data_IF_138001922856
#
_entry.id   IF_138001922856
#
_cell.length_a   1.000
_cell.length_b   1.000
_cell.length_c   1.000
_cell.angle_alpha   90.00
_cell.angle_beta   90.00
_cell.angle_gamma   90.00
#
_symmetry.space_group_name_H-M   'P 1'
#
loop_
_entity.id
_entity.type
_entity.pdbx_description
1 polymer ?
#
# COMPACT_ATOMS: atom_id res chain seq x y z
N UNK A 1 -11.30 -4.03 -12.61
CA UNK A 1 -11.27 -4.78 -11.17
C UNK A 1 -11.58 -5.92 -11.28
N UNK A 2 -11.03 -7.13 -10.46
CA UNK A 2 -11.86 -7.83 -10.45
C UNK A 2 -11.27 -8.99 -8.65
N UNK A 3 -12.53 -9.59 -8.28
CA UNK A 3 -12.06 -10.57 -7.17
C UNK A 3 -11.66 -11.59 -6.97
N UNK A 4 -10.21 -12.31 -6.85
CA UNK A 4 -9.82 -13.31 -6.66
C UNK A 4 -9.42 -13.92 -5.81
N UNK A 5 -9.27 -15.58 -5.56
CA UNK A 5 -8.96 -16.39 -4.41
C UNK A 5 -7.72 -16.44 -3.91
N UNK A 6 -7.08 -16.75 -3.02
CA UNK A 6 -5.58 -16.69 -2.39
C UNK A 6 -4.72 -17.71 -3.73
N UNK A 7 -5.29 -18.81 -4.09
CA UNK A 7 -4.43 -19.40 -5.16
C UNK A 7 -3.93 -18.72 -6.14
N UNK A 8 -4.85 -18.46 -6.61
CA UNK A 8 -4.89 -17.04 -7.79
C UNK A 8 -3.78 -16.00 -7.79
N UNK A 9 -4.09 -15.47 -6.78
CA UNK A 9 -3.46 -14.01 -6.58
C UNK A 9 -1.84 -14.62 -6.53
N UNK A 10 -1.68 -15.31 -5.95
CA UNK A 10 -0.53 -16.09 -5.77
C UNK A 10 0.19 -16.38 -7.11
N UNK A 11 -0.36 -16.77 -8.21
CA UNK A 11 0.20 -16.62 -9.57
C UNK A 11 0.51 -15.53 -10.31
N UNK A 12 0.02 -14.41 -9.62
CA UNK A 12 0.22 -13.12 -10.07
C UNK A 12 1.48 -12.47 -10.74
N UNK A 13 1.74 -11.96 -11.15
CA UNK A 13 3.23 -11.03 -10.81
C UNK A 13 3.79 -10.51 -10.05
N UNK A 14 4.50 -10.18 -9.71
CA UNK A 14 5.01 -9.09 -8.69
C UNK A 14 4.45 -7.72 -9.64
N UNK A 15 4.45 -6.55 -9.17
CA UNK A 15 3.92 -5.14 -9.02
C UNK A 15 2.53 -5.28 -9.47
N UNK A 16 1.58 -6.41 -8.65
CA UNK A 16 0.11 -6.38 -9.26
C UNK A 16 -0.58 -5.67 -7.91
N UNK A 17 -0.63 -4.46 -8.04
CA UNK A 17 -1.81 -3.64 -7.62
C UNK A 17 -3.17 -4.03 -6.99
N UNK A 18 -3.33 -4.39 -5.53
CA UNK A 18 -4.74 -5.32 -4.96
C UNK A 18 -4.91 -4.64 -3.36
N UNK A 19 -5.92 -4.46 -3.48
CA UNK A 19 -6.46 -4.53 -1.69
C UNK A 19 -7.14 -6.12 -0.82
N UNK A 20 -6.74 -6.24 0.11
CA UNK A 20 -7.34 -7.15 1.12
C UNK A 20 -8.96 -7.42 1.04
N UNK A 21 -9.31 -8.09 0.36
CA UNK A 21 -11.01 -8.48 0.62
C UNK A 21 -11.84 -9.11 1.16
N UNK A 22 -12.76 -8.92 2.02
CA UNK A 22 -13.52 -9.30 2.97
C UNK A 22 -14.79 -8.43 1.94
N UNK A 23 -16.40 -9.79 2.29
CA UNK A 23 -17.49 -9.36 1.41
C UNK A 23 -17.87 -8.19 1.80
N UNK A 24 -17.96 -7.37 1.25
CA UNK A 24 -17.92 -5.57 1.04
C UNK A 24 -17.22 -4.40 2.00
N UNK A 25 -15.66 -5.23 1.99
CA UNK A 25 -15.10 -4.54 2.81
C UNK A 25 -13.51 -4.36 1.74
N UNK A 26 -13.03 -3.67 1.69
CA UNK A 26 -11.61 -3.28 1.25
C UNK A 26 -10.88 -2.74 1.88
N UNK A 27 -9.55 -4.10 2.41
CA UNK A 27 -8.44 -3.46 3.17
C UNK A 27 -7.95 -2.13 2.61
N UNK A 28 -6.44 -1.96 2.76
CA UNK A 28 -5.17 -1.49 2.35
C UNK A 28 -4.61 -1.38 1.14
N UNK A 29 -4.61 -0.46 0.24
CA UNK A 29 -3.89 -0.39 -0.92
C UNK A 29 -2.76 -0.90 -1.29
N UNK A 30 -1.98 -1.96 -2.06
CA UNK A 30 -0.90 -2.62 -1.52
C UNK A 30 -0.23 -3.05 -2.79
N UNK A 31 1.36 -3.53 -3.14
CA UNK A 31 1.40 -3.21 -4.56
C UNK A 31 1.91 -4.85 -4.10
N UNK A 32 1.95 -5.95 -4.82
CA UNK A 32 1.84 -7.35 -4.84
C UNK A 32 3.81 -7.65 -5.19
N UNK A 33 4.98 -7.94 -3.88
CA UNK A 33 5.44 -8.88 -4.54
C UNK A 33 6.36 -9.75 -4.66
N UNK A 34 7.06 -10.46 -4.61
CA UNK A 34 7.87 -11.60 -5.46
C UNK A 34 7.06 -13.01 -4.21
N UNK A 35 6.23 -14.07 -4.92
CA UNK A 35 5.79 -15.07 -4.04
C UNK A 35 6.66 -16.03 -3.33
N UNK A 36 7.01 -15.62 -1.82
CA UNK A 36 7.58 -16.69 -1.41
C UNK A 36 7.23 -18.35 -0.94
N UNK A 37 8.11 -18.57 -0.99
CA UNK A 37 7.81 -20.50 -1.14
C UNK A 37 6.21 -20.89 -1.60
N UNK A 38 5.49 -20.36 -2.61
CA UNK A 38 4.32 -20.61 -2.90
C UNK A 38 3.28 -20.17 -1.90
N UNK A 39 3.69 -19.92 -0.41
CA UNK A 39 2.57 -20.03 0.19
C UNK A 39 2.49 -18.58 0.81
N UNK A 40 3.24 -18.01 0.41
CA UNK A 40 3.06 -16.29 1.22
C UNK A 40 3.66 -15.40 0.28
N UNK A 41 3.44 -14.09 0.14
CA UNK A 41 4.21 -12.60 -0.70
C UNK A 41 4.79 -11.87 0.10
N UNK A 42 5.67 -11.45 -0.81
CA UNK A 42 6.17 -10.10 -0.11
C UNK A 42 4.99 -8.87 -0.94
N UNK A 43 4.65 -8.05 0.64
CA UNK A 43 3.83 -6.48 0.09
C UNK A 43 4.52 -5.62 0.50
N UNK A 44 4.20 -4.57 -0.18
CA UNK A 44 4.68 -3.16 0.09
C UNK A 44 3.01 -2.17 0.15
N UNK A 45 2.96 -1.73 1.43
CA UNK A 45 1.79 -1.15 1.26
C UNK A 45 1.75 0.61 1.19
N UNK A 46 0.95 0.61 0.90
CA UNK A 46 0.53 2.44 0.40
C UNK A 46 0.50 3.25 1.57
N UNK A 47 0.44 2.71 2.93
CA UNK A 47 0.30 3.05 4.05
C UNK A 47 1.57 3.63 4.81
N UNK A 48 1.66 4.89 5.36
CA UNK A 48 2.72 5.52 6.08
C UNK A 48 3.80 4.85 6.58
N UNK A 49 4.86 4.63 6.03
CA UNK A 49 6.22 4.21 6.69
C UNK A 49 7.23 5.57 6.51
N UNK A 50 8.04 5.51 7.17
CA UNK A 50 9.06 6.97 6.86
C UNK A 50 10.75 6.61 6.49
N UNK A 51 10.87 7.25 6.19
CA UNK A 51 12.52 7.04 5.73
C UNK A 51 13.15 6.66 7.26
N UNK A 52 14.48 5.92 6.64
CA UNK A 52 15.10 5.90 8.28
C UNK A 52 14.45 4.94 9.73
N UNK A 53 13.43 4.50 9.28
CA UNK A 53 12.36 3.95 10.51
C UNK A 53 12.86 2.21 9.86
N UNK A 54 13.70 1.50 10.88
CA UNK A 54 14.02 -0.09 10.72
C UNK A 54 13.15 -1.20 11.56
N UNK A 55 11.91 -0.26 12.11
CA UNK A 55 11.25 -1.39 13.18
C UNK A 55 10.14 -0.39 13.77
N UNK A 56 9.32 -1.21 14.38
CA UNK A 56 8.45 -1.20 15.17
C UNK A 56 8.02 0.41 16.46
N UNK A 57 9.52 -0.12 16.78
CA UNK A 57 10.08 1.20 18.18
C UNK A 57 10.16 2.44 17.40
N UNK A 58 10.88 2.61 16.32
CA UNK A 58 11.06 3.86 15.83
C UNK A 58 10.09 4.08 15.10
N UNK A 59 8.92 3.47 14.65
CA UNK A 59 7.88 3.91 13.97
C UNK A 59 6.87 4.61 15.06
N UNK A 60 6.87 3.78 16.07
CA UNK A 60 6.19 4.48 16.98
C UNK A 60 6.46 6.05 17.85
N UNK A 61 7.82 5.83 18.24
CA UNK A 61 8.42 7.28 18.18
C UNK A 61 8.01 8.13 17.41
N UNK A 62 8.01 8.29 16.15
CA UNK A 62 7.97 9.08 14.94
C UNK A 62 6.36 9.26 14.99
N UNK A 63 5.39 8.23 15.39
CA UNK A 63 4.23 8.82 15.43
C UNK A 63 3.67 9.75 17.14
N UNK A 64 4.19 9.37 17.91
CA UNK A 64 4.63 10.39 18.95
C UNK A 64 4.83 11.69 18.81
N UNK A 65 5.42 11.48 17.75
CA UNK A 65 6.31 13.10 17.61
C UNK A 65 5.31 14.03 16.73
N UNK A 66 4.62 13.15 15.87
CA UNK A 66 3.76 13.62 14.45
C UNK A 66 2.40 14.04 15.85
N UNK A 67 2.14 13.58 16.41
CA UNK A 67 0.94 13.83 17.69
C UNK A 67 1.35 15.06 18.47
N UNK A 68 2.68 15.09 18.78
CA UNK A 68 3.17 16.63 19.27
C UNK A 68 3.18 17.78 18.38
N UNK A 69 2.55 17.27 17.17
CA UNK A 69 2.97 18.78 16.14
C UNK A 69 3.94 19.02 14.95
N UNK A 70 4.73 17.64 15.46
CA UNK A 70 5.75 17.90 14.87
C UNK A 70 6.14 17.25 13.14
N UNK A 71 6.79 18.04 11.97
CA UNK A 71 6.26 17.29 11.14
C UNK A 71 6.83 15.85 10.77
N UNK A 72 6.52 15.14 9.73
CA UNK A 72 7.22 13.91 9.36
C UNK A 72 8.29 13.91 8.83
N UNK A 73 9.45 12.79 8.99
CA UNK A 73 10.41 12.46 8.04
C UNK A 73 9.13 11.94 6.93
N UNK A 74 10.38 12.01 5.75
CA UNK A 74 9.64 11.55 4.51
C UNK A 74 9.05 10.68 4.28
N UNK A 75 8.37 10.40 3.35
CA UNK A 75 7.62 9.10 3.52
C UNK A 75 8.48 7.80 2.78
N UNK A 76 8.63 6.86 3.23
CA UNK A 76 9.43 5.71 2.77
C UNK A 76 7.87 4.34 1.93
N UNK A 77 8.11 4.60 0.67
CA UNK A 77 7.37 4.02 -0.29
C UNK A 77 7.91 2.93 -0.48
N UNK A 78 9.46 2.22 -0.41
CA UNK A 78 9.83 1.30 -1.15
C UNK A 78 9.89 0.15 -0.20
N UNK A 79 9.36 0.26 1.30
CA UNK A 79 9.23 -0.52 2.03
C UNK A 79 8.26 -2.29 2.13
N UNK A 80 9.45 -3.12 1.92
CA UNK A 80 8.87 -4.55 1.46
C UNK A 80 8.42 -5.43 3.04
N UNK A 81 6.92 -5.35 3.00
CA UNK A 81 6.95 -6.64 4.05
C UNK A 81 6.55 -7.73 3.88
N UNK A 82 6.67 -8.90 4.46
CA UNK A 82 5.79 -10.82 4.67
C UNK A 82 4.61 -10.39 5.20
N UNK A 83 3.15 -10.28 4.31
CA UNK A 83 2.42 -10.26 4.93
C UNK A 83 2.29 -11.29 5.94
N UNK A 84 2.95 -12.64 6.00
CA UNK A 84 2.54 -13.62 6.78
C UNK A 84 1.13 -13.92 6.71
N UNK A 85 -0.19 -13.78 5.95
CA UNK A 85 -1.30 -14.32 6.03
C UNK A 85 -1.25 -15.33 5.31
N UNK A 86 -1.46 -16.31 6.31
CA UNK A 86 -2.26 -18.36 5.48
C UNK A 86 -3.56 -18.45 5.64
N UNK A 87 -4.20 -17.67 5.76
CA UNK A 87 -6.06 -17.42 5.45
C UNK A 87 -5.99 -17.91 4.15
N UNK A 88 -6.46 -19.69 4.21
CA UNK A 88 -6.95 -20.30 2.61
C UNK A 88 -7.93 -19.28 2.53
N UNK A 89 -9.65 -18.58 3.08
CA UNK A 89 -10.44 -18.15 2.42
C UNK A 89 -10.40 -16.68 2.08
N UNK A 90 -9.13 -15.75 2.44
CA UNK A 90 -8.70 -14.68 1.97
C UNK A 90 -8.83 -13.92 0.48
N UNK A 91 -9.86 -13.47 0.22
CA UNK A 91 -10.05 -12.81 -0.97
C UNK A 91 -9.44 -11.20 -0.98
N UNK A 92 -9.05 -11.40 -2.45
CA UNK A 92 -8.34 -9.98 -3.53
C UNK A 92 -8.88 -9.25 -4.33
N UNK A 93 -8.91 -7.84 -4.37
CA UNK A 93 -9.56 -7.17 -5.17
C UNK A 93 -8.40 -6.94 -5.98
N UNK A 94 -8.11 -7.20 -6.89
CA UNK A 94 -7.18 -6.75 -7.75
C UNK A 94 -7.22 -6.16 -8.98
N UNK A 95 -6.69 -4.73 -9.46
CA UNK A 95 -7.09 -4.18 -10.37
C UNK A 95 -6.25 -4.02 -11.33
N UNK A 96 -7.17 -3.70 -12.86
CA UNK A 96 -6.62 -4.36 -14.03
C UNK A 96 -6.64 -2.41 -14.20
N UNK A 97 -5.59 -2.17 -15.27
CA UNK A 97 -4.58 -1.17 -15.42
C UNK A 97 -5.44 -0.26 -15.62
N UNK A 98 -6.90 -0.17 -16.45
CA UNK A 98 -7.77 1.06 -16.41
C UNK A 98 -8.44 1.43 -15.26
N UNK A 99 -8.55 0.48 -14.25
CA UNK A 99 -8.73 1.21 -12.71
C UNK A 99 -7.61 1.87 -12.30
N UNK A 100 -5.99 1.31 -12.34
CA UNK A 100 -5.29 1.83 -11.99
C UNK A 100 -4.78 3.33 -12.28
N UNK A 101 -5.20 3.39 -13.72
CA UNK A 101 -4.77 4.89 -14.78
C UNK A 101 -5.77 5.62 -14.00
N UNK A 102 -6.86 5.26 -13.51
CA UNK A 102 -8.03 6.32 -12.85
C UNK A 102 -7.56 6.53 -11.23
N UNK A 103 -7.33 6.03 -10.74
CA UNK A 103 -6.59 6.42 -9.24
C UNK A 103 -5.38 6.96 -9.30
N UNK A 104 -4.52 6.77 -10.16
CA UNK A 104 -3.68 8.07 -10.53
C UNK A 104 -3.72 9.07 -10.80
N UNK A 105 -4.67 9.11 -11.64
CA UNK A 105 -5.47 10.99 -12.64
C UNK A 105 -5.57 11.06 -11.19
N UNK A 106 -7.02 10.68 -10.43
CA UNK A 106 -7.48 10.81 -9.23
C UNK A 106 -6.61 11.74 -7.93
N UNK A 107 -5.61 10.93 -7.82
CA UNK A 107 -4.35 11.32 -6.95
C UNK A 107 -3.52 12.48 -7.26
N UNK A 108 -3.33 12.68 -8.51
CA UNK A 108 -2.36 13.64 -9.36
C UNK A 108 -3.73 14.95 -9.02
N UNK A 109 -4.89 14.87 -9.45
CA UNK A 109 -5.70 15.77 -8.88
C UNK A 109 -5.70 16.37 -7.68
N UNK A 110 -5.94 15.39 -6.89
CA UNK A 110 -6.07 15.60 -5.52
C UNK A 110 -4.78 16.49 -4.84
N UNK A 111 -3.58 15.87 -5.12
CA UNK A 111 -2.75 16.80 -5.03
C UNK A 111 -2.17 17.90 -5.49
N UNK A 112 -2.85 18.73 -6.56
CA UNK A 112 -2.68 19.62 -7.04
C UNK A 112 -4.20 21.09 -6.72
N UNK A 113 -5.02 20.59 -6.06
CA UNK A 113 -5.75 20.93 -5.51
C UNK A 113 -5.65 21.09 -4.55
N UNK A 114 -5.47 20.08 -3.30
CA UNK A 114 -5.01 20.62 -2.10
C UNK A 114 -3.36 20.70 -1.89
N UNK A 115 -2.31 20.83 -2.62
CA UNK A 115 -1.28 21.08 -2.34
C UNK A 115 -0.91 22.22 -3.66
N UNK A 116 -1.29 23.34 -3.67
CA UNK A 116 -0.88 24.38 -4.47
C UNK A 116 0.19 24.95 -4.23
N UNK A 117 1.54 24.66 -5.24
CA UNK A 117 2.90 25.24 -5.66
C UNK A 117 2.45 26.58 -5.35
N UNK A 118 3.47 27.03 -3.91
CA UNK A 118 3.30 28.42 -3.62
C UNK A 118 4.18 29.44 -4.88
N UNK A 119 3.80 29.55 -6.42
CA UNK A 119 4.21 30.32 -7.08
C UNK A 119 4.71 31.47 -6.22
N UNK A 120 6.29 31.71 -5.99
CA UNK A 120 6.79 32.45 -5.71
C UNK A 120 6.38 34.07 -6.16
N UNK A 121 5.64 34.41 -6.29
CA UNK A 121 5.49 36.01 -6.88
C UNK A 121 6.65 37.42 -6.08
#
# INVERSE_FOLDING_TARGET
>A
MRIVDRATFLRLPPGTVYMKFTPHVFGDLAIKGDTVAGIDWVEQTLSPWFEGCSGSVEHWDILDRLLAGEQSPPLDLDCAGRDASFEDGQLFAVFDARDLDTVIARLQLARREGYPTADHA
#
